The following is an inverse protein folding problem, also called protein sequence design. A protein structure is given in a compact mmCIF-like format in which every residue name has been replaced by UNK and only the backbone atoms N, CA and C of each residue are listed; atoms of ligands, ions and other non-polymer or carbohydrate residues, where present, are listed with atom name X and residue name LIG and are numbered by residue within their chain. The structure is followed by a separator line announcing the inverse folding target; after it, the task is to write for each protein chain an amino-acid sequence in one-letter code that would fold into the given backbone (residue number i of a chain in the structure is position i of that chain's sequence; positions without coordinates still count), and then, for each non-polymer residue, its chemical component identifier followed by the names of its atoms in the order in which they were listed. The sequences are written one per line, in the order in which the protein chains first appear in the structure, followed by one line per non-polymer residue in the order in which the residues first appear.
data_IF_605406575015
#
_entry.id   IF_605406575015
#
_cell.length_a   1.000
_cell.length_b   1.000
_cell.length_c   1.000
_cell.angle_alpha   90.00
_cell.angle_beta   90.00
_cell.angle_gamma   90.00
#
_symmetry.space_group_name_H-M   'P 1'
#
loop_
_entity.id
_entity.type
_entity.pdbx_description
1 polymer ?
#
# COMPACT_ATOMS: atom_id res chain seq x y z
N UNK A 1 12.27 -0.63 15.99
CA UNK A 1 11.44 0.48 15.47
C UNK A 1 11.82 0.89 14.38
N UNK A 2 12.17 0.91 13.03
CA UNK A 2 12.13 1.36 12.33
C UNK A 2 10.95 1.89 11.49
N UNK A 3 10.96 3.05 11.65
CA UNK A 3 9.53 3.96 11.10
C UNK A 3 9.58 3.83 9.62
N UNK A 4 8.21 2.90 9.34
CA UNK A 4 8.22 2.23 8.05
C UNK A 4 8.30 3.30 7.16
N UNK A 5 8.38 4.65 7.29
CA UNK A 5 8.89 5.42 6.01
C UNK A 5 9.96 6.02 5.93
N UNK A 6 10.90 5.26 6.76
CA UNK A 6 12.68 5.04 6.24
C UNK A 6 13.13 4.05 5.44
N UNK A 7 12.16 2.79 5.32
CA UNK A 7 12.23 1.93 4.11
C UNK A 7 11.49 2.32 2.72
N UNK A 8 10.39 3.21 2.69
CA UNK A 8 9.67 3.89 2.27
C UNK A 8 10.22 4.85 1.73
N UNK A 9 10.57 5.05 2.10
CA UNK A 9 11.84 6.52 1.32
C UNK A 9 12.51 6.36 0.84
N UNK A 10 13.39 5.25 1.07
CA UNK A 10 14.43 4.95 0.39
C UNK A 10 14.33 3.95 -1.01
N UNK A 11 13.01 4.20 -1.32
CA UNK A 11 12.89 3.42 -2.80
C UNK A 11 12.40 4.71 -3.56
N UNK A 12 13.39 4.80 -4.50
CA UNK A 12 13.63 6.25 -5.31
C UNK A 12 12.81 5.94 -6.72
N UNK A 13 12.77 4.62 -7.13
CA UNK A 13 12.00 4.14 -8.26
C UNK A 13 10.53 4.70 -8.26
N UNK A 14 10.19 5.98 -9.38
CA UNK A 14 9.00 6.17 -9.95
C UNK A 14 7.88 5.29 -9.90
N UNK A 15 8.14 4.11 -10.45
CA UNK A 15 7.89 2.99 -10.72
C UNK A 15 7.08 1.91 -9.62
N UNK A 16 8.05 2.42 -8.80
CA UNK A 16 7.55 1.47 -7.66
C UNK A 16 6.57 2.27 -6.40
N UNK A 17 6.90 3.37 -6.62
CA UNK A 17 5.58 4.27 -6.00
C UNK A 17 4.63 4.16 -6.52
N UNK A 18 4.75 3.91 -7.80
CA UNK A 18 3.21 3.89 -8.68
C UNK A 18 2.74 2.23 -8.98
N UNK A 19 3.24 1.45 -8.40
CA UNK A 19 2.81 0.25 -7.70
C UNK A 19 1.61 0.33 -6.70
N UNK A 20 0.40 -0.59 -7.10
CA UNK A 20 -0.73 -1.22 -6.43
C UNK A 20 -0.25 -0.89 -4.91
N UNK A 21 0.51 -1.41 -4.58
CA UNK A 21 1.30 -1.65 -3.10
C UNK A 21 1.67 -0.68 -2.59
N UNK A 22 2.29 0.33 -3.07
CA UNK A 22 2.74 1.71 -2.31
C UNK A 22 2.14 2.67 -2.09
N UNK A 23 0.69 2.59 -3.37
CA UNK A 23 -0.35 3.71 -3.22
C UNK A 23 -1.84 3.02 -1.75
N UNK A 24 -1.78 1.54 -1.76
CA UNK A 24 -2.64 0.97 -0.95
C UNK A 24 -1.58 1.38 0.40
N UNK A 25 -0.74 1.12 0.99
CA UNK A 25 0.27 1.57 1.88
C UNK A 25 0.16 2.88 2.29
N UNK A 26 0.38 4.09 1.26
CA UNK A 26 0.46 5.64 1.56
C UNK A 26 -0.92 5.78 1.84
N UNK A 27 -2.32 5.21 1.65
CA UNK A 27 -3.76 5.24 1.94
C UNK A 27 -3.78 4.84 3.61
N UNK A 28 -3.36 3.56 3.58
CA UNK A 28 -3.10 3.59 5.08
C UNK A 28 -2.23 4.28 6.25
N UNK A 29 -1.44 4.62 5.67
CA UNK A 29 -0.55 5.41 6.72
C UNK A 29 -1.42 7.15 6.61
N UNK A 30 -1.96 7.46 5.87
CA UNK A 30 -3.08 8.39 5.74
C UNK A 30 -4.20 8.45 6.62
N UNK A 31 -4.30 6.92 7.32
CA UNK A 31 -5.81 6.62 8.39
C UNK A 31 -6.79 6.27 7.49
N UNK A 32 -6.73 5.93 5.97
CA UNK A 32 -7.72 5.32 5.32
C UNK A 32 -8.27 4.04 6.18
N UNK A 33 -9.29 3.47 5.70
CA UNK A 33 -9.60 2.58 5.91
C UNK A 33 -9.40 1.13 4.87
N UNK A 34 -9.57 0.16 5.33
CA UNK A 34 -9.34 -1.37 4.29
C UNK A 34 -10.73 -1.11 3.24
N UNK A 35 -11.70 -0.86 4.03
CA UNK A 35 -12.92 -0.48 3.57
C UNK A 35 -12.76 0.17 2.28
N UNK A 36 -12.77 1.48 2.90
CA UNK A 36 -12.56 2.27 1.41
C UNK A 36 -11.21 2.40 1.47
N UNK A 37 -10.99 1.27 1.00
CA UNK A 37 -9.50 1.23 -0.39
C UNK A 37 -10.08 0.14 -1.07
N UNK A 38 -10.77 -0.85 -0.78
CA UNK A 38 -10.97 -1.73 -1.35
C UNK A 38 -12.86 -1.51 -2.26
N UNK A 39 -13.39 -0.09 -1.70
CA UNK A 39 -14.38 0.61 -2.66
C UNK A 39 -13.84 1.58 -3.79
N UNK A 40 -12.63 1.78 -3.24
CA UNK A 40 -11.77 2.17 -4.45
C UNK A 40 -10.73 1.80 -4.63
N UNK A 41 -10.24 0.39 -4.92
CA UNK A 41 -9.35 0.19 -5.35
C UNK A 41 -7.87 1.03 -6.17
N UNK A 42 -6.96 0.70 -5.62
CA UNK A 42 -5.66 1.19 -6.83
C UNK A 42 -5.59 0.52 -7.99
N UNK A 43 -5.18 1.03 -9.40
CA UNK A 43 -4.66 0.07 -10.41
C UNK A 43 -3.54 -0.45 -10.67
N UNK A 44 -3.23 -1.49 -10.81
CA UNK A 44 -2.39 -2.20 -11.42
C UNK A 44 -1.52 -1.39 -12.38
N UNK A 45 -0.24 -1.80 -12.49
CA UNK A 45 0.21 -1.32 -14.04
C UNK A 45 -0.25 -1.91 -15.16
N UNK A 46 -1.04 -2.33 -15.65
CA UNK A 46 -1.57 -2.69 -16.43
C UNK A 46 -3.44 -2.51 -16.87
N UNK A 47 -3.53 -1.07 -15.95
CA UNK A 47 -4.59 -0.48 -15.81
C UNK A 47 -5.94 -1.35 -14.67
N UNK A 48 -5.96 -2.69 -14.65
CA UNK A 48 -6.37 -3.27 -14.06
C UNK A 48 -6.99 -2.74 -12.20
N UNK A 49 -8.18 -2.90 -11.68
CA UNK A 49 -8.01 -3.05 -10.50
C UNK A 49 -7.68 -3.48 -9.64
N UNK A 50 -7.40 -3.34 -8.68
CA UNK A 50 -6.28 -4.27 -7.73
C UNK A 50 -7.96 -5.32 -6.79
N UNK A 51 -7.34 -6.47 -6.99
CA UNK A 51 -8.41 -7.64 -6.20
C UNK A 51 -8.66 -7.19 -5.30
N UNK A 52 -9.80 -7.14 -4.07
CA UNK A 52 -9.82 -6.80 -2.67
C UNK A 52 -8.49 -7.87 -2.07
N UNK A 53 -8.46 -9.42 -2.60
CA UNK A 53 -7.44 -10.46 -1.89
C UNK A 53 -6.13 -9.81 -2.02
N UNK A 54 -5.62 -9.06 -2.98
CA UNK A 54 -4.27 -8.53 -2.64
C UNK A 54 -4.32 -7.88 -1.73
N UNK A 55 -5.16 -6.50 -2.13
CA UNK A 55 -5.31 -5.59 -0.72
C UNK A 55 -5.43 -6.35 0.44
N UNK A 56 -6.12 -7.25 1.15
CA UNK A 56 -6.19 -7.70 2.50
C UNK A 56 -4.56 -8.43 2.62
N UNK A 57 -3.80 -9.09 1.88
CA UNK A 57 -2.19 -9.10 2.02
C UNK A 57 -1.71 -7.81 2.34
N UNK A 58 -1.75 -7.23 1.52
CA UNK A 58 -0.95 -5.64 1.52
C UNK A 58 -1.07 -5.02 2.93
N UNK A 59 -2.77 -4.99 3.33
CA UNK A 59 -3.03 -4.30 4.33
C UNK A 59 -2.80 -5.29 5.62
N UNK A 60 -2.62 -6.90 5.34
CA UNK A 60 -1.88 -7.43 6.64
C UNK A 60 -0.35 -7.07 6.93
N UNK A 61 0.87 -7.33 5.63
CA UNK A 61 1.84 -6.86 5.63
C UNK A 61 2.27 -5.32 5.95
N UNK A 62 1.16 -4.43 5.83
CA UNK A 62 1.50 -2.84 6.40
C UNK A 62 1.28 -2.93 7.98
N UNK A 63 0.51 -3.80 8.58
CA UNK A 63 -0.12 -3.79 9.74
C UNK A 63 1.46 -4.53 10.79
N UNK A 64 1.56 -5.76 10.29
CA UNK A 64 2.95 -6.47 10.74
C UNK A 64 4.16 -5.09 10.60
N UNK A 65 4.23 -4.34 9.43
CA UNK A 65 5.59 -3.50 9.75
C UNK A 65 5.41 -2.35 10.41
N UNK A 66 4.01 -2.05 10.55
CA UNK A 66 3.81 -0.71 11.41
C UNK A 66 3.71 -1.08 13.09
N UNK A 67 3.70 -2.20 13.08
CA UNK A 67 4.07 -2.81 14.48
C UNK A 67 5.74 -3.05 15.36
N UNK A 68 6.33 -3.27 13.94
CA UNK A 68 7.86 -3.41 14.18
C UNK A 68 8.70 -2.08 14.73
#
# INVERSE_FOLDING_TARGET
MFKTGVIRGSIKSPTVRKSARFQIWERLDKGESLKSIKENPPLMQNGVATKDSNIDIEHYQWDVWSKL
#
